data_IF_414056702906
#
_entry.id   IF_414056702906
#
_cell.length_a   1.000
_cell.length_b   1.000
_cell.length_c   1.000
_cell.angle_alpha   90.00
_cell.angle_beta   90.00
_cell.angle_gamma   90.00
#
_symmetry.space_group_name_H-M   'P 1'
#
loop_
_entity.id
_entity.type
_entity.pdbx_description
1 polymer ?
#
# COMPACT_ATOMS: atom_id res chain seq x y z
N UNK A 1 -11.23 -40.43 40.10
CA UNK A 1 -10.45 -40.30 38.81
C UNK A 1 -11.92 -39.33 38.13
N UNK A 2 -12.02 -38.53 37.94
CA UNK A 2 -12.83 -37.24 37.69
C UNK A 2 -12.60 -37.31 36.12
N UNK A 3 -13.94 -37.14 35.17
CA UNK A 3 -14.09 -36.65 34.20
C UNK A 3 -13.77 -35.19 33.88
N UNK A 4 -12.36 -34.90 33.54
CA UNK A 4 -12.34 -33.38 32.71
C UNK A 4 -13.27 -33.05 31.52
N UNK A 5 -14.31 -32.62 31.76
CA UNK A 5 -14.99 -31.98 30.90
C UNK A 5 -14.07 -30.94 30.05
N UNK A 6 -13.76 -31.12 28.78
CA UNK A 6 -12.61 -30.22 28.01
C UNK A 6 -13.90 -29.48 27.44
N UNK A 7 -14.52 -28.76 27.89
CA UNK A 7 -15.39 -27.32 27.02
C UNK A 7 -14.50 -26.89 26.32
N UNK A 8 -14.99 -27.31 24.91
CA UNK A 8 -14.96 -27.21 23.39
C UNK A 8 -15.24 -25.50 23.66
N UNK A 9 -14.10 -24.63 23.91
CA UNK A 9 -14.04 -23.45 23.44
C UNK A 9 -14.64 -22.65 22.43
N UNK A 10 -16.06 -22.29 22.53
CA UNK A 10 -16.64 -21.73 21.44
C UNK A 10 -15.75 -20.63 20.39
N UNK A 11 -15.05 -21.16 19.39
CA UNK A 11 -14.69 -20.68 18.60
C UNK A 11 -15.67 -19.54 18.27
N UNK A 12 -16.26 -18.80 18.28
CA UNK A 12 -16.73 -17.69 17.44
C UNK A 12 -16.60 -17.36 16.41
N UNK A 13 -17.48 -17.47 15.78
CA UNK A 13 -17.23 -17.72 14.23
C UNK A 13 -16.82 -15.95 13.97
N UNK A 14 -15.91 -16.35 13.56
CA UNK A 14 -14.74 -14.97 13.19
C UNK A 14 -15.96 -13.90 12.45
N UNK A 15 -16.06 -12.76 12.59
CA UNK A 15 -17.19 -12.29 12.08
C UNK A 15 -16.83 -11.98 10.79
N UNK A 16 -18.20 -11.87 10.41
CA UNK A 16 -17.61 -12.33 8.21
C UNK A 16 -16.10 -11.80 7.81
N UNK A 17 -15.60 -12.62 7.30
CA UNK A 17 -13.97 -12.35 6.95
C UNK A 17 -14.64 -11.52 5.85
N UNK A 18 -13.78 -10.43 5.87
CA UNK A 18 -13.82 -8.60 5.54
C UNK A 18 -13.01 -9.32 3.37
N UNK A 19 -13.97 -10.05 2.85
CA UNK A 19 -13.83 -10.33 1.47
C UNK A 19 -13.01 -9.28 0.55
N UNK A 20 -11.55 -8.99 0.93
CA UNK A 20 -10.87 -7.75 0.17
C UNK A 20 -10.95 -8.38 -1.32
N UNK A 21 -10.93 -7.46 -1.97
CA UNK A 21 -10.71 -6.81 -3.83
C UNK A 21 -9.97 -7.40 -3.81
N UNK A 22 -9.68 -7.59 -5.60
CA UNK A 22 -8.44 -8.14 -5.60
C UNK A 22 -7.03 -7.09 -5.49
N UNK A 23 -8.06 -5.87 -5.82
CA UNK A 23 -6.77 -4.56 -5.85
C UNK A 23 -6.17 -4.33 -4.75
N UNK A 24 -7.33 -4.33 -3.46
CA UNK A 24 -6.69 -4.60 -2.11
C UNK A 24 -5.69 -5.64 -1.55
N UNK A 25 -5.81 -7.10 -2.09
CA UNK A 25 -5.09 -7.95 -1.89
C UNK A 25 -3.64 -7.64 -2.47
N UNK A 26 -3.95 -7.12 -3.64
CA UNK A 26 -2.13 -6.98 -3.89
C UNK A 26 -1.76 -5.40 -3.43
N UNK A 27 -2.21 -4.31 -3.34
CA UNK A 27 -1.99 -3.35 -2.56
C UNK A 27 -1.69 -3.39 -0.57
N UNK A 28 -2.51 -4.46 -0.19
CA UNK A 28 -1.81 -4.94 1.20
C UNK A 28 -0.96 -5.54 1.22
N UNK A 29 -0.48 -6.58 0.12
CA UNK A 29 0.62 -7.73 -0.26
C UNK A 29 1.82 -7.01 -0.29
N UNK A 30 1.95 -5.65 -1.15
CA UNK A 30 2.61 -5.02 -1.40
C UNK A 30 3.24 -3.90 -0.13
N UNK A 31 2.43 -3.89 0.67
CA UNK A 31 2.74 -3.19 1.63
C UNK A 31 3.62 -4.02 2.91
N UNK A 32 3.99 -5.39 3.01
CA UNK A 32 4.92 -6.03 3.51
C UNK A 32 6.08 -5.56 3.29
N UNK A 33 7.41 -5.22 4.80
CA UNK A 33 8.28 -4.68 4.44
C UNK A 33 9.59 -4.98 3.24
N UNK A 34 9.61 -6.49 3.51
CA UNK A 34 10.66 -6.67 2.51
C UNK A 34 10.03 -5.99 1.00
N UNK A 35 9.10 -6.55 0.69
CA UNK A 35 8.68 -6.01 -0.64
C UNK A 35 8.52 -4.71 -1.20
N UNK A 36 8.26 -3.35 0.18
CA UNK A 36 9.03 -2.19 0.07
C UNK A 36 10.16 -1.85 -0.42
N UNK A 37 11.36 -2.67 0.41
CA UNK A 37 12.56 -2.43 0.05
C UNK A 37 12.59 -2.61 -1.35
N UNK A 38 11.80 -4.37 -1.93
CA UNK A 38 12.01 -4.33 -3.49
C UNK A 38 11.77 -3.07 -4.02
N UNK A 39 10.71 -2.37 -4.16
CA UNK A 39 10.22 -1.36 -4.93
C UNK A 39 11.21 -0.07 -4.74
N UNK A 40 11.82 0.32 -3.56
CA UNK A 40 12.58 1.06 -3.36
C UNK A 40 13.37 1.19 -3.99
N UNK A 41 14.22 -0.06 -3.37
CA UNK A 41 15.82 -0.30 -4.67
C UNK A 41 15.69 0.16 -6.18
N UNK A 42 14.60 -0.53 -6.80
CA UNK A 42 14.19 -0.66 -8.07
C UNK A 42 13.59 0.60 -8.65
N UNK A 43 12.79 1.26 -8.06
CA UNK A 43 12.55 2.90 -8.49
C UNK A 43 13.81 3.70 -8.60
N UNK A 44 14.68 3.58 -7.37
CA UNK A 44 15.60 4.03 -7.08
C UNK A 44 16.71 3.89 -8.22
N UNK A 45 17.04 2.58 -8.70
CA UNK A 45 17.90 2.83 -9.75
C UNK A 45 17.00 2.59 -11.19
N UNK A 46 15.81 2.59 -11.24
CA UNK A 46 14.90 2.98 -12.03
C UNK A 46 15.09 4.30 -12.44
N UNK A 47 14.51 5.21 -11.82
CA UNK A 47 14.99 6.48 -12.06
C UNK A 47 16.65 6.94 -12.35
N UNK A 48 17.59 6.41 -11.78
CA UNK A 48 18.66 6.62 -12.03
C UNK A 48 19.05 6.58 -13.79
N UNK A 49 18.73 5.08 -14.00
CA UNK A 49 18.64 5.10 -15.55
C UNK A 49 17.88 5.68 -16.60
N UNK A 50 16.78 5.99 -16.01
CA UNK A 50 15.37 7.10 -17.15
C UNK A 50 16.65 8.37 -16.94
N UNK A 51 17.14 8.73 -16.00
CA UNK A 51 18.05 10.06 -15.56
C UNK A 51 19.26 10.02 -17.01
N UNK A 52 19.60 8.45 -17.22
CA UNK A 52 20.79 8.41 -18.09
C UNK A 52 19.82 8.38 -19.65
N UNK A 53 18.96 8.34 -19.94
CA UNK A 53 17.97 8.29 -21.36
C UNK A 53 17.86 6.91 -21.56
N UNK A 54 18.66 5.61 -20.34
CA UNK A 54 18.27 4.26 -20.64
C UNK A 54 17.22 3.54 -20.27
N UNK A 55 15.93 4.06 -21.44
CA UNK A 55 14.55 3.24 -21.30
C UNK A 55 14.42 2.09 -20.62
N UNK A 56 15.35 1.05 -21.71
CA UNK A 56 15.18 -0.45 -21.59
C UNK A 56 15.60 -0.95 -20.12
N UNK A 57 16.64 -0.57 -19.69
CA UNK A 57 17.35 -0.74 -18.49
C UNK A 57 16.41 0.01 -17.43
N UNK A 58 16.11 1.34 -17.60
CA UNK A 58 14.66 1.90 -16.09
C UNK A 58 13.93 0.55 -16.01
N UNK A 59 12.94 0.62 -17.56
CA UNK A 59 12.16 -0.48 -17.42
C UNK A 59 12.00 -1.72 -16.66
N UNK A 60 13.17 -2.63 -16.96
CA UNK A 60 13.81 -3.47 -16.87
C UNK A 60 14.20 -3.99 -15.19
N UNK A 61 14.91 -2.97 -14.81
CA UNK A 61 14.73 -3.21 -13.18
C UNK A 61 13.66 -2.80 -12.34
N UNK A 62 12.83 -1.92 -12.49
CA UNK A 62 11.55 -1.95 -12.32
C UNK A 62 10.55 -3.35 -12.45
N UNK A 63 10.64 -3.20 -13.59
CA UNK A 63 9.65 -5.30 -13.51
C UNK A 63 10.67 -5.86 -12.92
N UNK A 64 11.64 -6.32 -12.95
CA UNK A 64 12.83 -7.39 -12.13
C UNK A 64 12.36 -7.16 -10.65
N UNK A 65 12.03 -5.72 -10.17
CA UNK A 65 11.73 -5.38 -8.71
C UNK A 65 10.27 -5.62 -8.53
N UNK A 66 9.60 -5.52 -9.02
CA UNK A 66 8.20 -6.31 -8.90
C UNK A 66 8.46 -7.18 -8.89
N UNK A 67 8.74 -8.30 -9.59
CA UNK A 67 8.61 -9.60 -9.96
C UNK A 67 8.94 -10.17 -8.35
N UNK A 68 10.18 -9.60 -8.26
CA UNK A 68 10.90 -9.91 -7.14
C UNK A 68 10.08 -9.88 -5.35
N UNK A 69 10.02 -8.15 -5.31
CA UNK A 69 8.78 -7.95 -3.90
C UNK A 69 8.11 -8.56 -4.61
N UNK A 70 6.72 -9.19 -5.23
CA UNK A 70 5.92 -10.13 -5.44
C UNK A 70 5.95 -11.48 -4.98
N UNK A 71 7.20 -12.16 -5.34
CA UNK A 71 7.28 -13.38 -5.03
C UNK A 71 8.00 -13.54 -3.33
N UNK A 72 8.57 -12.27 -3.26
CA UNK A 72 9.36 -12.28 -1.70
C UNK A 72 7.97 -12.29 -1.01
N UNK A 73 6.63 -12.14 -1.41
CA UNK A 73 5.41 -12.20 -0.29
C UNK A 73 4.54 -13.11 -0.90
N UNK A 74 4.38 -13.66 -1.50
CA UNK A 74 3.61 -15.00 -2.09
C UNK A 74 2.99 -15.98 -1.04
N UNK A 75 3.20 -15.60 -0.30
CA UNK A 75 2.97 -16.79 1.33
C UNK A 75 2.66 -15.95 2.27
N UNK A 76 2.63 -14.91 2.53
CA UNK A 76 1.81 -14.32 3.42
C UNK A 76 0.34 -14.09 3.64
N UNK A 77 0.09 -13.65 4.92
CA UNK A 77 -1.05 -14.13 5.24
C UNK A 77 -1.53 -12.31 5.01
N UNK A 78 -3.06 -12.24 3.91
CA UNK A 78 -3.11 -11.52 3.73
C UNK A 78 -3.74 -10.38 4.63
N UNK A 79 -4.83 -10.93 5.70
CA UNK A 79 -5.40 -10.55 6.65
C UNK A 79 -4.55 -10.26 8.17
N UNK A 80 -3.27 -10.76 8.29
CA UNK A 80 -1.98 -10.54 8.82
C UNK A 80 -1.69 -9.46 8.45
N UNK A 81 -1.40 -8.95 7.34
CA UNK A 81 -1.20 -7.68 7.23
C UNK A 81 -1.41 -6.63 7.08
N UNK A 82 -3.00 -6.82 6.72
CA UNK A 82 -3.95 -5.78 6.61
C UNK A 82 -4.18 -5.06 8.25
N UNK A 83 -4.25 -5.99 8.89
CA UNK A 83 -4.07 -5.53 10.38
C UNK A 83 -2.84 -4.73 10.74
N UNK A 84 -1.67 -4.59 10.10
CA UNK A 84 -0.68 -4.05 10.68
C UNK A 84 -0.88 -2.12 10.24
N UNK A 85 -0.08 -1.42 10.84
CA UNK A 85 -0.13 -0.24 10.59
C UNK A 85 0.16 0.42 8.61
N UNK A 86 1.09 -0.69 8.56
CA UNK A 86 1.49 -0.53 6.83
C UNK A 86 0.15 -1.10 6.12
N UNK A 87 -0.28 -2.05 6.46
CA UNK A 87 -1.94 -2.93 5.70
C UNK A 87 -2.72 -2.12 5.60
N UNK A 88 -2.94 -0.97 6.43
CA UNK A 88 -3.77 0.06 6.81
C UNK A 88 -4.05 1.04 6.03
N UNK A 89 -2.50 1.88 5.78
CA UNK A 89 -2.38 2.86 5.23
C UNK A 89 -2.12 1.93 3.89
N UNK A 90 -1.66 1.15 3.42
CA UNK A 90 -1.97 1.03 1.88
C UNK A 90 -3.45 0.40 1.38
N UNK A 91 -3.86 0.36 2.29
CA UNK A 91 -6.21 0.20 2.32
C UNK A 91 -6.68 1.45 1.95
N UNK A 92 -5.82 2.77 2.94
CA UNK A 92 -6.02 3.38 2.21
C UNK A 92 -5.46 4.35 0.71
N UNK A 93 -4.76 3.98 0.62
CA UNK A 93 -3.85 4.49 -0.63
C UNK A 93 -4.48 3.46 -1.99
N UNK A 94 -5.26 2.88 -1.27
CA UNK A 94 -6.24 2.24 -2.48
C UNK A 94 -7.32 3.30 -2.76
N UNK A 95 -7.79 4.01 -1.88
CA UNK A 95 -9.01 5.04 -2.39
C UNK A 95 -9.07 5.83 -3.98
N UNK A 96 -10.14 5.76 -4.85
CA UNK A 96 -9.55 6.11 -6.27
C UNK A 96 -9.15 7.40 -6.34
N UNK A 97 -9.46 8.03 -5.27
CA UNK A 97 -8.93 9.99 -5.48
C UNK A 97 -7.80 9.34 -5.21
N UNK A 98 -6.93 9.08 -4.12
CA UNK A 98 -5.42 8.73 -4.00
C UNK A 98 -4.88 8.31 -5.06
N UNK A 99 -5.03 7.18 -5.73
CA UNK A 99 -4.87 6.43 -6.76
C UNK A 99 -4.51 7.28 -8.16
N UNK A 100 -5.45 8.22 -8.55
CA UNK A 100 -5.69 9.30 -9.44
C UNK A 100 -4.63 10.14 -9.66
N UNK A 101 -4.36 11.03 -8.34
CA UNK A 101 -3.39 12.07 -8.03
C UNK A 101 -2.15 11.47 -7.88
N UNK A 102 -1.90 10.11 -7.12
CA UNK A 102 -0.53 9.15 -7.36
C UNK A 102 -0.25 9.32 -8.92
N UNK A 103 -1.10 8.68 -9.46
CA UNK A 103 -1.03 8.54 -11.07
C UNK A 103 -0.35 9.67 -12.04
N UNK A 104 -1.16 10.60 -11.58
CA UNK A 104 -1.07 11.86 -11.96
C UNK A 104 0.45 12.50 -11.95
N UNK A 105 0.74 12.75 -10.51
CA UNK A 105 2.21 12.98 -10.46
C UNK A 105 2.93 12.07 -10.08
N UNK A 106 3.20 10.97 -10.13
CA UNK A 106 4.09 10.08 -11.02
C UNK A 106 4.49 10.35 -12.37
N UNK A 107 3.36 10.48 -13.43
CA UNK A 107 3.85 10.92 -14.16
C UNK A 107 4.39 12.42 -14.52
N UNK A 108 4.08 12.79 -13.60
CA UNK A 108 4.69 14.55 -13.94
C UNK A 108 5.99 14.62 -13.71
N UNK A 109 6.15 14.00 -12.50
CA UNK A 109 7.44 13.52 -11.98
C UNK A 109 8.26 12.84 -12.55
N UNK A 110 7.89 11.69 -13.26
CA UNK A 110 8.83 10.85 -13.87
C UNK A 110 9.53 11.96 -15.52
N UNK A 111 8.53 12.43 -16.16
CA UNK A 111 8.43 13.16 -16.84
C UNK A 111 9.84 14.69 -16.73
N UNK A 112 9.84 14.73 -15.57
CA UNK A 112 10.78 15.56 -15.20
C UNK A 112 12.13 15.48 -14.60
N UNK A 113 11.96 14.32 -14.18
CA UNK A 113 13.20 13.31 -14.47
C UNK A 113 14.26 12.97 -15.55
N UNK A 114 12.86 12.71 -16.49
CA UNK A 114 12.95 12.80 -17.77
C UNK A 114 13.88 13.93 -18.85
N UNK A 115 13.30 14.77 -18.40
CA UNK A 115 13.63 16.33 -18.82
C UNK A 115 14.71 17.35 -18.26
N UNK A 116 15.28 16.35 -16.84
CA UNK A 116 15.74 17.05 -16.07
C UNK A 116 15.66 18.40 -15.51
N UNK A 117 14.16 18.49 -15.11
CA UNK A 117 13.38 19.94 -14.93
C UNK A 117 12.80 19.80 -13.75
N UNK A 118 13.59 20.74 -12.20
CA UNK A 118 13.55 20.65 -11.25
C UNK A 118 11.95 20.96 -10.95
N UNK A 119 11.57 22.04 -11.29
CA UNK A 119 10.10 22.49 -11.72
C UNK A 119 9.40 21.74 -11.27
N UNK A 120 9.17 20.51 -12.58
CA UNK A 120 8.36 19.90 -13.39
C UNK A 120 8.20 18.38 -12.04
N UNK A 121 9.74 18.01 -11.26
CA UNK A 121 9.54 16.97 -10.50
C UNK A 121 9.03 17.68 -9.31
N UNK A 122 9.10 18.81 -8.97
CA UNK A 122 8.94 19.24 -7.64
C UNK A 122 6.79 19.37 -7.74
N UNK A 123 6.46 19.78 -9.01
CA UNK A 123 5.37 19.58 -9.63
C UNK A 123 4.41 18.75 -9.22
N UNK A 124 4.69 17.60 -9.90
CA UNK A 124 5.08 16.22 -9.40
C UNK A 124 4.94 15.35 -8.31
N UNK A 125 5.80 15.91 -7.16
CA UNK A 125 5.96 15.53 -6.15
C UNK A 125 5.02 16.32 -5.23
N UNK A 126 4.55 17.35 -5.44
CA UNK A 126 3.38 18.44 -5.13
C UNK A 126 1.88 17.69 -4.95
N UNK A 127 1.65 17.09 -6.19
CA UNK A 127 0.74 15.88 -6.48
C UNK A 127 0.44 14.86 -5.53
N UNK A 128 1.53 14.51 -5.78
CA UNK A 128 1.45 13.04 -4.91
C UNK A 128 1.23 13.86 -3.47
N UNK A 129 2.29 14.57 -2.95
CA UNK A 129 1.10 14.90 -1.65
C UNK A 129 0.39 15.19 -1.33
N UNK A 130 -0.39 16.39 -2.26
CA UNK A 130 -1.60 16.38 -2.12
C UNK A 130 -2.43 15.23 -2.13
N UNK A 131 -2.31 14.13 -2.85
CA UNK A 131 -3.22 13.04 -2.81
C UNK A 131 -3.12 12.58 -1.30
N UNK A 132 -1.97 12.29 -0.78
CA UNK A 132 -1.84 11.47 0.56
C UNK A 132 -2.28 12.84 1.75
N UNK A 133 -2.77 13.71 1.72
CA UNK A 133 -2.97 14.65 2.57
C UNK A 133 -4.38 14.65 2.20
N UNK A 134 -4.68 14.74 1.29
CA UNK A 134 -6.75 14.37 1.17
C UNK A 134 -6.77 13.15 1.47
N UNK A 135 -5.55 11.69 1.39
CA UNK A 135 -6.30 10.64 1.64
C UNK A 135 -6.00 10.50 3.38
N UNK A 136 -5.66 11.16 3.87
CA UNK A 136 -5.25 10.97 5.59
C UNK A 136 -6.58 11.54 6.33
N UNK A 137 -7.16 12.90 5.48
CA UNK A 137 -8.20 13.53 6.15
C UNK A 137 -9.69 12.70 6.15
N UNK A 138 -9.54 11.60 5.38
CA UNK A 138 -10.92 10.49 5.53
C UNK A 138 -10.43 9.69 6.24
N UNK A 139 -9.70 9.39 6.32
CA UNK A 139 -8.96 8.18 7.48
C UNK A 139 -9.43 8.66 8.83
N UNK A 140 -9.29 9.53 9.12
CA UNK A 140 -9.42 10.16 10.58
C UNK A 140 -10.74 10.21 11.21
N UNK A 141 -11.91 10.54 9.80
CA UNK A 141 -13.20 10.25 10.43
C UNK A 141 -13.72 8.80 10.27
N UNK A 142 -12.96 8.41 9.52
CA UNK A 142 -13.58 6.53 9.45
C UNK A 142 -13.07 6.20 11.19
N UNK A 143 -12.03 6.58 11.72
CA UNK A 143 -11.63 6.05 12.62
C UNK A 143 -12.44 6.70 14.00
N UNK A 144 -13.04 7.60 13.78
CA UNK A 144 -13.37 9.06 15.12
C UNK A 144 -15.27 7.35 15.04
N UNK A 145 -15.44 7.15 13.95
CA UNK A 145 -17.14 6.68 13.77
C UNK A 145 -16.93 5.50 14.77
N UNK A 146 -15.76 4.77 14.43
CA UNK A 146 -15.93 3.22 14.92
C UNK A 146 -15.87 3.79 16.92
N UNK A 147 -14.83 4.80 16.83
CA UNK A 147 -14.58 4.80 18.27
C UNK A 147 -16.21 5.25 18.99
N UNK A 148 -16.74 6.10 18.73
CA UNK A 148 -18.29 6.47 18.65
C UNK A 148 -19.11 5.44 19.49
N UNK A 149 -19.42 4.52 18.26
CA UNK A 149 -19.73 3.22 18.08
C UNK A 149 -19.47 2.38 18.75
N UNK A 150 -18.40 1.70 19.51
CA UNK A 150 -17.70 1.18 20.41
C UNK A 150 -18.68 1.79 22.32
N UNK A 151 -19.05 2.96 21.95
CA UNK A 151 -19.10 3.59 23.47
C UNK A 151 -20.17 3.84 23.38
N UNK A 152 -21.55 3.23 22.13
CA UNK A 152 -22.51 3.61 22.47
C UNK A 152 -23.55 2.29 22.74
N UNK A 153 -22.31 0.77 23.29
CA UNK A 153 -22.94 -0.50 23.12
C UNK A 153 -23.05 -0.62 24.34
N UNK A 154 -22.49 0.58 25.20
CA UNK A 154 -22.13 -0.35 27.13
C UNK A 154 -23.30 0.61 27.97
#
# INVERSE_FOLDING_TARGET
>A
MGNVQIQASGYAKPAAAHEFSLIERILIRGSHPVSMIFYLVSWTWGFFFLWNHQWPLALAVVLVGRIFGHLSVRHAHVDAIADTTLGKIAILHAHPFNLITQTIGAVVCLTGVWMHTTETILSGISIIALGHMMGWAKVHESLDLHTLESQSGE
#
